data_IF_036970931790
#
_entry.id   IF_036970931790
#
_cell.length_a   1.000
_cell.length_b   1.000
_cell.length_c   1.000
_cell.angle_alpha   90.00
_cell.angle_beta   90.00
_cell.angle_gamma   90.00
#
_symmetry.space_group_name_H-M   'P 1'
#
loop_
_entity.id
_entity.type
_entity.pdbx_description
1 polymer ?
#
# COMPACT_ATOMS: atom_id res chain seq x y z
N UNK A 1 -26.00 20.87 -7.46
CA UNK A 1 -26.20 19.36 -7.87
C UNK A 1 -26.21 18.59 -6.37
N UNK A 2 -27.22 18.41 -5.25
CA UNK A 2 -26.81 18.05 -4.25
C UNK A 2 -26.74 16.26 -3.51
N UNK A 3 -25.67 15.74 -4.57
CA UNK A 3 -25.27 14.70 -3.96
C UNK A 3 -24.00 14.32 -3.08
N UNK A 4 -24.11 14.07 -1.86
CA UNK A 4 -22.81 14.02 -1.42
C UNK A 4 -21.48 13.38 -2.01
N UNK A 5 -20.57 13.64 -2.53
CA UNK A 5 -19.53 12.99 -2.87
C UNK A 5 -18.99 11.49 -2.44
N UNK A 6 -19.67 11.65 -1.13
CA UNK A 6 -18.60 10.55 -0.52
C UNK A 6 -19.89 9.38 -0.52
N UNK A 7 -21.20 9.86 -1.21
CA UNK A 7 -21.96 8.43 -1.09
C UNK A 7 -21.61 8.05 -2.55
N UNK A 8 -21.05 8.80 -3.33
CA UNK A 8 -20.89 8.21 -4.94
C UNK A 8 -19.87 6.92 -4.45
N UNK A 9 -18.90 7.36 -3.55
CA UNK A 9 -17.95 6.27 -3.43
C UNK A 9 -17.91 5.32 -2.07
N UNK A 10 -19.17 5.30 -1.62
CA UNK A 10 -19.66 4.09 -0.69
C UNK A 10 -20.62 3.18 -1.45
N UNK A 11 -20.92 3.58 -2.91
CA UNK A 11 -21.71 2.67 -3.62
C UNK A 11 -20.95 2.21 -4.25
N UNK A 12 -19.64 2.21 -4.64
CA UNK A 12 -18.21 1.42 -5.33
C UNK A 12 -18.11 -0.01 -4.36
N UNK A 13 -18.65 0.36 -3.35
CA UNK A 13 -17.62 -1.43 -2.23
C UNK A 13 -19.07 -2.23 -3.06
N UNK A 14 -19.58 -1.98 -3.63
CA UNK A 14 -20.54 -3.39 -4.00
C UNK A 14 -19.98 -3.89 -5.58
N UNK A 15 -18.90 -3.14 -5.87
CA UNK A 15 -18.10 -3.43 -6.98
C UNK A 15 -17.01 -4.54 -7.18
N UNK A 16 -16.33 -4.05 -5.53
CA UNK A 16 -15.13 -4.69 -5.14
C UNK A 16 -15.52 -6.01 -4.24
N UNK A 17 -16.65 -5.78 -3.82
CA UNK A 17 -17.28 -7.22 -3.83
C UNK A 17 -17.84 -8.50 -4.65
N UNK A 18 -17.85 -7.98 -5.75
CA UNK A 18 -18.41 -9.19 -6.98
C UNK A 18 -17.58 -9.46 -7.91
N UNK A 19 -17.02 -8.55 -8.06
CA UNK A 19 -15.48 -8.76 -9.19
C UNK A 19 -13.97 -8.73 -8.75
N UNK A 20 -13.92 -8.97 -7.16
CA UNK A 20 -12.56 -8.93 -6.52
C UNK A 20 -11.88 -10.03 -7.03
N UNK A 21 -12.32 -10.96 -8.00
CA UNK A 21 -11.36 -12.21 -8.94
C UNK A 21 -10.71 -11.86 -9.70
N UNK A 22 -10.93 -10.61 -10.58
CA UNK A 22 -10.60 -10.21 -11.55
C UNK A 22 -9.88 -9.06 -11.79
N UNK A 23 -8.51 -8.92 -11.87
CA UNK A 23 -7.29 -8.33 -11.32
C UNK A 23 -7.07 -7.37 -12.22
N UNK A 24 -7.51 -7.27 -13.33
CA UNK A 24 -7.69 -6.25 -14.32
C UNK A 24 -8.91 -5.19 -14.32
N UNK A 25 -9.74 -6.12 -14.20
CA UNK A 25 -11.07 -5.22 -13.51
C UNK A 25 -10.83 -3.97 -12.26
N UNK A 26 -9.78 -4.86 -11.30
CA UNK A 26 -10.00 -4.50 -9.86
C UNK A 26 -8.29 -3.16 -10.01
N UNK A 27 -7.75 -3.47 -10.64
CA UNK A 27 -6.56 -2.06 -11.26
C UNK A 27 -7.40 -0.85 -11.53
N UNK A 28 -8.30 -1.48 -12.41
CA UNK A 28 -8.69 -0.33 -13.86
C UNK A 28 -10.03 0.69 -12.29
N UNK A 29 -10.99 -0.25 -11.47
CA UNK A 29 -11.47 0.19 -10.35
C UNK A 29 -11.05 1.62 -9.53
N UNK A 30 -9.98 0.78 -9.12
CA UNK A 30 -8.66 1.55 -7.69
C UNK A 30 -8.17 2.68 -8.33
N UNK A 31 -7.87 3.01 -9.75
CA UNK A 31 -8.03 3.70 -10.72
C UNK A 31 -8.49 4.86 -10.75
N UNK A 32 -9.88 4.43 -11.01
CA UNK A 32 -11.34 5.11 -10.96
C UNK A 32 -11.67 5.83 -9.66
N UNK A 33 -11.83 4.51 -8.55
CA UNK A 33 -11.40 5.29 -7.10
C UNK A 33 -10.70 6.60 -6.65
N UNK A 34 -9.49 6.42 -6.90
CA UNK A 34 -8.25 7.28 -6.41
C UNK A 34 -8.89 8.52 -7.14
N UNK A 35 -9.14 8.59 -8.31
CA UNK A 35 -8.79 9.77 -9.02
C UNK A 35 -10.25 10.49 -8.41
N UNK A 36 -11.48 10.02 -8.45
CA UNK A 36 -12.59 10.50 -7.99
C UNK A 36 -12.46 10.73 -6.33
N UNK A 37 -11.74 10.11 -5.34
CA UNK A 37 -11.14 10.84 -4.14
C UNK A 37 -10.42 12.18 -3.89
N UNK A 38 -9.66 12.31 -5.18
CA UNK A 38 -8.95 13.61 -5.59
C UNK A 38 -9.46 14.29 -6.40
N UNK A 39 -10.60 13.83 -6.72
CA UNK A 39 -11.90 14.82 -7.20
C UNK A 39 -12.80 15.71 -6.15
N UNK A 40 -13.13 14.88 -5.47
CA UNK A 40 -13.46 14.73 -3.96
C UNK A 40 -12.81 16.12 -3.36
N UNK A 41 -11.68 15.65 -2.85
CA UNK A 41 -10.74 16.23 -2.13
C UNK A 41 -10.30 17.71 -2.64
N UNK A 42 -10.12 17.98 -4.01
CA UNK A 42 -10.10 19.07 -5.04
C UNK A 42 -11.42 20.32 -4.87
N UNK A 43 -13.04 19.60 -4.45
CA UNK A 43 -13.88 20.08 -4.61
C UNK A 43 -14.09 20.72 -2.98
N UNK A 44 -13.54 19.77 -1.84
CA UNK A 44 -13.78 19.95 -0.70
C UNK A 44 -12.93 20.91 0.21
N UNK A 45 -11.27 20.76 -0.48
CA UNK A 45 -10.11 21.57 0.08
C UNK A 45 -10.18 22.54 -0.63
N UNK A 46 -9.27 23.87 0.40
CA UNK A 46 -8.93 24.56 -0.21
C UNK A 46 -7.60 24.29 -1.08
N UNK A 47 -7.36 25.00 -2.16
CA UNK A 47 -6.01 25.19 -3.11
C UNK A 47 -4.32 25.01 -2.31
N UNK A 48 -4.65 25.48 -1.44
CA UNK A 48 -3.05 25.11 -0.95
C UNK A 48 -3.52 23.93 0.10
N UNK A 49 -4.91 23.81 0.77
CA UNK A 49 -4.42 22.36 1.38
C UNK A 49 -4.65 20.91 0.70
N UNK A 50 -5.32 21.11 -0.87
CA UNK A 50 -5.28 20.15 -1.78
C UNK A 50 -3.63 20.27 -2.34
N UNK A 51 -2.92 21.16 -2.66
CA UNK A 51 -1.43 21.31 -3.16
C UNK A 51 -0.92 20.16 -2.18
N UNK A 52 -1.08 20.72 -0.85
CA UNK A 52 -0.18 20.15 0.21
C UNK A 52 -0.55 18.31 0.32
N UNK A 53 -1.73 18.35 -0.10
CA UNK A 53 -2.16 16.49 0.12
C UNK A 53 -1.55 16.00 -0.96
N UNK A 54 -2.08 16.68 -2.24
CA UNK A 54 -1.48 16.19 -3.23
C UNK A 54 0.26 15.93 -3.25
N UNK A 55 0.58 16.47 -2.95
CA UNK A 55 2.14 16.70 -2.94
C UNK A 55 2.95 15.12 -1.85
N UNK A 56 1.81 15.39 -0.48
CA UNK A 56 2.44 14.65 0.49
C UNK A 56 1.66 13.40 -0.32
N UNK A 57 1.21 12.74 -0.84
CA UNK A 57 0.78 11.99 -1.46
C UNK A 57 1.72 11.09 -2.67
N UNK A 58 2.28 12.00 -3.39
CA UNK A 58 3.14 12.18 -4.47
C UNK A 58 4.74 11.41 -3.57
N UNK A 59 4.91 11.88 -2.68
CA UNK A 59 6.26 11.86 -1.65
C UNK A 59 6.25 10.71 -1.37
N UNK A 60 4.65 9.74 -1.04
CA UNK A 60 4.58 8.24 -0.21
C UNK A 60 4.58 7.80 -1.60
N UNK A 61 3.90 7.92 -2.87
CA UNK A 61 4.25 6.56 -3.65
C UNK A 61 5.86 6.73 -4.44
N UNK A 62 6.56 7.86 -3.93
CA UNK A 62 7.61 7.73 -4.59
C UNK A 62 8.50 7.10 -3.29
N UNK A 63 8.36 6.78 -2.19
CA UNK A 63 8.84 6.34 -1.40
C UNK A 63 8.55 4.75 -1.06
N UNK A 64 7.48 4.28 -2.03
CA UNK A 64 6.74 3.00 -2.01
C UNK A 64 7.51 2.08 -3.08
N UNK A 65 7.59 3.25 -4.83
CA UNK A 65 8.24 2.77 -5.58
C UNK A 65 9.92 2.87 -5.39
N UNK A 66 10.53 3.58 -4.41
CA UNK A 66 11.69 3.14 -4.43
C UNK A 66 12.37 1.76 -3.58
N UNK A 67 11.33 1.94 -2.47
CA UNK A 67 11.10 0.12 -1.78
C UNK A 67 11.11 -0.90 -2.54
N UNK A 68 10.28 -1.08 -3.57
CA UNK A 68 10.07 -2.20 -3.99
C UNK A 68 11.04 -2.27 -5.05
N UNK A 69 11.22 -1.00 -5.92
CA UNK A 69 12.91 -1.14 -7.19
C UNK A 69 14.05 -2.32 -5.97
N UNK A 70 14.59 -1.80 -4.70
CA UNK A 70 15.47 -2.42 -4.02
C UNK A 70 14.70 -3.67 -3.44
N UNK A 71 13.53 -3.87 -3.23
CA UNK A 71 12.89 -5.51 -2.95
C UNK A 71 13.22 -6.72 -4.33
N UNK A 72 13.28 -5.46 -5.06
CA UNK A 72 12.92 -6.42 -6.88
C UNK A 72 14.46 -7.23 -6.93
N UNK A 73 15.80 -6.63 -5.88
CA UNK A 73 16.87 -7.18 -6.08
C UNK A 73 17.44 -8.53 -5.54
N UNK A 74 16.56 -8.87 -4.43
CA UNK A 74 16.64 -9.93 -3.87
C UNK A 74 15.69 -11.42 -4.42
N UNK A 75 16.40 -12.67 -3.44
CA UNK A 75 15.20 -13.78 -4.22
C UNK A 75 13.87 -13.60 -4.13
N UNK A 76 13.57 -14.43 -5.00
CA UNK A 76 11.33 -14.09 -5.28
C UNK A 76 11.32 -14.78 -3.15
N UNK A 77 11.77 -15.91 -2.95
CA UNK A 77 11.66 -16.14 -1.73
C UNK A 77 11.32 -14.83 -0.52
N UNK A 78 12.53 -13.93 -0.67
CA UNK A 78 12.96 -12.77 0.15
C UNK A 78 12.01 -11.74 -0.54
N UNK A 79 11.34 -11.31 -1.63
CA UNK A 79 10.33 -10.51 -2.00
C UNK A 79 9.12 -11.12 -1.78
N UNK A 80 8.91 -12.25 -1.44
CA UNK A 80 7.61 -12.82 -0.71
C UNK A 80 7.57 -12.64 0.72
N UNK A 81 8.57 -12.73 1.62
CA UNK A 81 8.45 -12.64 3.25
C UNK A 81 8.47 -11.11 3.17
N UNK A 82 9.18 -10.19 2.43
CA UNK A 82 8.96 -8.29 3.10
C UNK A 82 7.71 -8.07 2.32
N UNK A 83 7.11 -8.48 1.07
CA UNK A 83 5.65 -8.32 1.45
C UNK A 83 4.65 -9.16 2.19
N UNK A 84 4.87 -9.87 2.75
CA UNK A 84 3.99 -10.75 4.01
C UNK A 84 4.21 -10.17 5.10
N UNK A 85 5.21 -9.39 5.34
CA UNK A 85 5.29 -8.68 6.63
C UNK A 85 5.30 -7.23 6.09
N UNK A 86 5.01 -6.88 5.17
CA UNK A 86 4.12 -5.23 4.92
C UNK A 86 2.72 -5.47 4.85
N UNK A 87 2.04 -6.55 4.70
CA UNK A 87 0.63 -6.76 4.48
C UNK A 87 0.30 -6.58 5.62
N UNK A 88 0.65 -7.82 6.59
CA UNK A 88 0.69 -7.76 8.21
C UNK A 88 0.69 -6.32 8.66
N UNK A 89 2.08 -5.50 8.46
CA UNK A 89 2.46 -4.13 8.97
C UNK A 89 0.90 -2.96 8.80
N UNK A 90 0.35 -3.22 7.49
CA UNK A 90 -0.71 -2.71 7.23
C UNK A 90 -1.75 -3.01 7.84
N UNK A 91 -1.92 -4.29 7.76
CA UNK A 91 -3.36 -4.89 8.72
C UNK A 91 -3.48 -4.06 9.88
N UNK A 92 -2.37 -4.31 10.88
CA UNK A 92 -2.02 -3.95 12.31
C UNK A 92 -2.40 -2.21 12.21
N UNK A 93 -2.00 -1.14 11.42
CA UNK A 93 -2.04 -0.19 11.19
C UNK A 93 -3.62 0.58 10.49
N UNK A 94 -4.99 -0.82 10.16
CA UNK A 94 -5.99 -0.25 9.86
C UNK A 94 -5.80 0.21 7.98
N UNK A 95 -4.83 -0.34 7.02
CA UNK A 95 -4.43 0.35 6.06
C UNK A 95 -3.91 1.33 5.76
N UNK A 96 -3.42 2.02 6.63
CA UNK A 96 -2.81 3.38 6.68
C UNK A 96 -1.78 3.66 6.28
N UNK A 97 -2.10 4.49 4.91
CA UNK A 97 -0.64 4.82 4.23
C UNK A 97 0.62 5.16 4.75
N UNK A 98 1.17 5.38 5.33
CA UNK A 98 2.55 5.34 6.43
C UNK A 98 2.69 4.34 6.42
N UNK A 99 1.92 2.98 7.16
CA UNK A 99 2.32 1.90 7.12
C UNK A 99 2.71 1.13 5.98
N UNK A 100 2.97 1.73 4.87
CA UNK A 100 2.85 0.68 3.43
C UNK A 100 4.42 1.43 3.18
N UNK A 101 5.23 1.92 3.36
CA UNK A 101 6.75 1.72 3.58
C UNK A 101 7.13 1.17 4.45
N UNK A 102 8.34 0.23 4.03
CA UNK A 102 9.60 -0.08 4.82
C UNK A 102 11.17 0.30 4.57
N UNK A 103 11.79 1.07 5.45
CA UNK A 103 13.37 1.14 4.64
C UNK A 103 13.89 0.16 4.99
N UNK A 104 15.27 0.31 3.85
CA UNK A 104 16.12 -0.32 3.83
C UNK A 104 16.71 -1.68 4.52
N UNK A 105 17.00 -0.95 5.81
CA UNK A 105 16.86 -1.46 6.92
C UNK A 105 16.39 -2.25 7.68
N UNK A 106 14.96 -2.69 7.45
CA UNK A 106 13.83 -3.36 7.87
C UNK A 106 13.84 -4.12 6.30
N UNK A 107 14.13 -3.90 5.76
CA UNK A 107 14.07 -5.40 4.29
C UNK A 107 15.23 -6.05 4.75
N UNK A 108 16.28 -5.41 4.98
CA UNK A 108 17.49 -6.23 5.18
C UNK A 108 17.33 -7.06 7.00
N UNK A 109 16.52 -6.28 7.21
CA UNK A 109 16.62 -7.03 8.75
C UNK A 109 15.85 -8.66 8.44
N UNK A 110 14.69 -8.13 7.64
CA UNK A 110 13.76 -9.30 7.53
C UNK A 110 14.23 -10.30 6.54
N UNK A 111 14.83 -10.26 5.85
CA UNK A 111 15.79 -11.32 4.86
C UNK A 111 16.99 -11.65 5.93
N UNK A 112 17.41 -11.35 6.20
CA UNK A 112 18.68 -11.77 6.91
C UNK A 112 18.35 -12.71 8.15
N UNK A 113 16.73 -12.31 9.18
CA UNK A 113 16.21 -12.98 10.28
C UNK A 113 15.43 -14.22 9.19
N UNK A 114 15.92 -14.51 7.89
CA UNK A 114 15.26 -16.35 7.40
C UNK A 114 16.50 -16.99 7.21
N UNK A 115 17.55 -16.28 6.84
CA UNK A 115 19.20 -16.64 6.54
C UNK A 115 19.87 -17.29 8.24
N UNK A 116 19.14 -16.83 9.44
CA UNK A 116 19.83 -17.29 10.08
C UNK A 116 19.31 -19.17 10.43
N UNK A 117 19.84 -19.80 10.73
CA UNK A 117 19.96 -20.66 11.02
C UNK A 117 19.40 -20.90 12.35
N UNK A 118 18.48 -22.01 12.56
CA UNK A 118 17.83 -22.44 13.99
C UNK A 118 18.86 -23.24 14.29
N UNK A 119 19.72 -22.45 15.38
CA UNK A 119 20.76 -22.93 16.27
C UNK A 119 19.95 -24.17 17.01
N UNK A 120 19.91 -25.24 16.31
CA UNK A 120 19.43 -26.71 17.18
C UNK A 120 20.68 -27.03 17.77
N UNK A 121 20.82 -26.68 19.37
CA UNK A 121 21.90 -26.94 19.93
C UNK A 121 21.53 -28.86 20.14
N UNK A 122 22.56 -29.67 19.81
CA UNK A 122 22.56 -30.56 19.93
C UNK A 122 24.32 -30.77 19.98
N UNK A 123 25.06 -30.86 21.05
CA UNK A 123 26.10 -31.93 20.95
C UNK A 123 26.08 -32.30 23.08
N UNK A 124 25.96 -33.27 22.72
CA UNK A 124 26.43 -33.85 23.98
C UNK A 124 26.30 -33.46 25.63
#
# INVERSE_FOLDING_TARGET
>A
MGIDPRFGISCLGKVNMIYENDPDLMIQFYKFVANEEMTCDEAELGPTEFADKVNYQQKLQEKQLEMLKYMRKHHLDDQSAVLEKLRRQMEIANFDGEASVLSSEQIQEIIRRRVSPLFSPTSR
#
